data_IF_075628637371
#
_entry.id   IF_075628637371
#
_cell.length_a   1.000
_cell.length_b   1.000
_cell.length_c   1.000
_cell.angle_alpha   90.00
_cell.angle_beta   90.00
_cell.angle_gamma   90.00
#
_symmetry.space_group_name_H-M   'P 1'
#
loop_
_entity.id
_entity.type
_entity.pdbx_description
1 polymer ?
#
# COMPACT_ATOMS: atom_id res chain seq x y z
N UNK A 1 27.25 23.03 29.61
CA UNK A 1 26.68 24.22 28.96
C UNK A 1 25.74 23.68 27.64
N UNK A 2 25.13 24.12 27.43
CA UNK A 2 23.61 24.02 26.49
C UNK A 2 24.37 23.92 25.07
N UNK A 3 24.38 22.93 24.41
CA UNK A 3 24.76 22.74 23.08
C UNK A 3 24.15 24.17 21.84
N UNK A 4 22.66 24.79 22.23
CA UNK A 4 22.95 26.15 21.90
C UNK A 4 23.43 27.55 22.09
N UNK A 5 24.27 27.42 22.92
CA UNK A 5 25.22 28.35 23.52
C UNK A 5 26.62 28.25 22.13
N UNK A 6 26.55 27.36 22.06
CA UNK A 6 27.86 27.09 20.97
C UNK A 6 27.41 27.19 19.47
N UNK A 7 26.00 27.08 19.47
CA UNK A 7 25.36 27.29 18.16
C UNK A 7 25.23 28.33 17.48
N UNK A 8 24.86 29.49 18.77
CA UNK A 8 25.14 30.61 18.48
C UNK A 8 26.34 31.79 18.09
N UNK A 9 27.06 30.97 18.84
CA UNK A 9 28.53 31.69 18.64
C UNK A 9 29.52 31.16 17.49
N UNK A 10 28.97 30.23 16.89
CA UNK A 10 28.94 29.71 15.34
C UNK A 10 28.84 30.60 14.09
N UNK A 11 27.27 31.00 14.52
CA UNK A 11 26.78 31.79 13.90
C UNK A 11 26.49 33.26 13.85
N UNK A 12 27.27 33.61 15.17
CA UNK A 12 28.20 35.19 14.94
C UNK A 12 29.32 35.59 14.22
N UNK A 13 30.34 33.56 13.85
CA UNK A 13 31.72 33.96 13.33
C UNK A 13 31.19 33.79 12.18
N UNK A 14 30.25 33.14 11.21
CA UNK A 14 30.31 32.88 10.16
C UNK A 14 29.36 33.63 8.82
N UNK A 15 28.77 34.76 9.54
CA UNK A 15 27.88 36.04 9.21
C UNK A 15 28.02 37.19 9.30
N UNK A 16 29.01 37.82 8.40
CA UNK A 16 29.53 39.07 8.79
C UNK A 16 28.44 40.01 7.77
N UNK A 17 27.46 40.55 8.31
CA UNK A 17 26.18 41.80 8.57
C UNK A 17 25.43 41.68 7.07
N UNK A 18 24.20 40.78 6.42
CA UNK A 18 23.28 41.03 6.16
C UNK A 18 22.27 40.14 6.34
N UNK A 19 21.27 39.58 6.92
CA UNK A 19 20.06 38.94 6.84
C UNK A 19 19.64 38.62 8.33
N UNK A 20 19.13 40.12 8.86
CA UNK A 20 18.51 39.98 10.24
C UNK A 20 17.47 39.03 10.01
N UNK A 21 16.61 39.54 8.83
CA UNK A 21 15.49 38.60 8.08
C UNK A 21 15.77 36.62 8.12
N UNK A 22 16.83 36.55 7.96
CA UNK A 22 17.14 34.61 7.53
C UNK A 22 17.19 34.40 9.19
N UNK A 23 17.84 35.21 10.05
CA UNK A 23 17.90 34.63 10.94
C UNK A 23 16.96 34.58 12.32
N UNK A 24 16.39 36.07 11.77
CA UNK A 24 15.02 35.29 12.69
C UNK A 24 13.76 33.89 11.86
N UNK A 25 13.88 34.48 10.35
CA UNK A 25 13.23 32.89 9.84
C UNK A 25 14.20 31.84 10.24
N UNK A 26 15.23 31.89 10.34
CA UNK A 26 16.03 30.34 11.06
C UNK A 26 15.23 30.38 12.26
N UNK A 27 15.22 31.09 13.36
CA UNK A 27 15.02 31.08 14.45
C UNK A 27 13.79 30.69 14.54
N UNK A 28 12.95 31.34 14.07
CA UNK A 28 11.33 30.62 13.99
C UNK A 28 10.94 29.47 13.78
N UNK A 29 11.79 28.87 12.11
CA UNK A 29 11.69 27.29 12.26
C UNK A 29 12.30 26.48 13.25
N UNK A 30 13.20 26.92 14.32
CA UNK A 30 14.13 26.35 14.90
C UNK A 30 13.19 26.28 16.74
N UNK A 31 12.32 27.38 16.64
CA UNK A 31 10.99 27.30 17.60
C UNK A 31 10.32 26.96 17.08
N UNK A 32 9.35 26.71 16.14
CA UNK A 32 8.33 25.71 16.11
C UNK A 32 9.03 24.02 15.59
N UNK A 33 9.82 24.01 15.71
CA UNK A 33 10.95 22.36 15.54
C UNK A 33 10.97 22.21 16.67
N UNK A 34 11.22 23.40 18.26
CA UNK A 34 11.03 22.97 19.86
C UNK A 34 9.97 22.88 20.13
N UNK A 35 8.25 23.18 19.85
CA UNK A 35 8.08 22.92 20.27
C UNK A 35 6.94 20.98 19.48
N UNK A 36 7.45 20.79 18.85
CA UNK A 36 7.35 19.34 18.40
C UNK A 36 7.85 18.30 19.18
N UNK A 37 8.92 18.53 20.15
CA UNK A 37 9.40 17.38 21.09
C UNK A 37 8.92 17.40 22.14
N UNK A 38 8.42 16.86 23.25
CA UNK A 38 8.10 16.69 24.40
C UNK A 38 8.94 16.00 25.06
N UNK A 39 9.53 16.20 26.09
CA UNK A 39 10.95 15.49 26.82
C UNK A 39 9.91 14.31 27.45
N UNK A 40 9.22 12.94 27.70
CA UNK A 40 9.09 12.00 28.46
C UNK A 40 9.88 11.00 29.23
N UNK A 41 10.29 11.40 30.87
CA UNK A 41 11.36 10.07 31.12
C UNK A 41 10.13 8.97 31.75
N UNK A 42 10.90 8.18 31.41
CA UNK A 42 10.21 6.61 31.51
C UNK A 42 11.84 5.85 32.43
N UNK A 43 11.37 5.53 33.20
CA UNK A 43 12.38 4.39 33.58
C UNK A 43 13.63 4.64 33.88
N UNK A 44 13.75 6.04 33.80
CA UNK A 44 15.17 6.97 33.97
C UNK A 44 16.18 7.31 32.63
N UNK A 45 15.37 7.07 31.74
CA UNK A 45 15.89 6.90 29.94
C UNK A 45 15.27 8.25 29.83
N UNK A 46 15.94 9.28 28.93
CA UNK A 46 15.54 9.81 28.35
C UNK A 46 14.68 9.70 26.96
N UNK A 47 13.42 9.67 26.63
CA UNK A 47 12.40 9.34 25.70
C UNK A 47 12.02 10.88 25.23
N UNK A 48 12.46 11.21 24.23
CA UNK A 48 12.43 12.21 22.95
C UNK A 48 11.30 11.93 22.31
N UNK A 49 9.94 12.07 22.60
CA UNK A 49 8.57 11.96 21.84
C UNK A 49 8.43 12.92 20.74
N UNK A 50 8.43 12.83 19.77
CA UNK A 50 7.71 13.99 18.56
C UNK A 50 6.70 13.93 18.48
N UNK A 51 5.98 15.05 18.50
CA UNK A 51 4.77 15.17 18.57
C UNK A 51 4.30 15.55 16.45
N UNK A 52 4.85 15.29 15.93
CA UNK A 52 5.04 15.23 14.73
C UNK A 52 4.24 13.81 14.57
N UNK A 53 3.22 14.12 13.93
CA UNK A 53 2.41 12.67 13.77
C UNK A 53 3.21 11.49 12.99
N UNK A 54 2.75 10.23 14.23
CA UNK A 54 4.07 9.51 14.18
C UNK A 54 3.48 8.85 12.43
N UNK A 55 4.62 9.17 11.70
CA UNK A 55 4.48 8.35 10.48
C UNK A 55 4.71 6.88 10.59
N UNK A 56 3.91 6.54 10.34
CA UNK A 56 3.46 4.93 10.75
C UNK A 56 4.41 4.21 9.74
N UNK A 57 5.69 3.99 10.10
CA UNK A 57 6.78 3.54 9.53
C UNK A 57 6.59 1.99 8.92
N UNK A 58 6.04 1.84 8.08
CA UNK A 58 5.77 0.37 7.53
C UNK A 58 7.00 -0.42 7.69
N UNK A 59 7.34 -1.87 7.91
CA UNK A 59 7.92 -2.65 7.83
C UNK A 59 8.11 -3.05 6.32
N UNK A 60 9.26 -2.87 5.73
CA UNK A 60 9.55 -3.33 4.22
C UNK A 60 10.64 -4.15 3.65
N UNK A 61 9.88 -5.31 3.67
CA UNK A 61 11.12 -6.56 3.30
C UNK A 61 10.80 -6.72 1.85
N UNK A 62 12.47 -6.62 1.24
CA UNK A 62 12.87 -6.64 -0.18
C UNK A 62 13.30 -7.93 -0.98
N UNK A 63 13.06 -8.46 -1.74
CA UNK A 63 13.80 -9.43 -2.47
C UNK A 63 13.95 -9.70 -3.97
N UNK A 64 14.43 -9.94 -4.64
CA UNK A 64 14.75 -10.47 -6.10
C UNK A 64 15.99 -9.34 -6.66
N UNK A 65 15.73 -8.80 -7.69
CA UNK A 65 16.93 -7.74 -7.91
C UNK A 65 16.58 -6.26 -7.83
N UNK A 66 17.13 -5.87 -7.40
CA UNK A 66 17.04 -4.23 -6.91
C UNK A 66 17.16 -3.36 -8.64
N UNK A 67 18.10 -3.84 -9.77
CA UNK A 67 18.34 -3.13 -10.84
C UNK A 67 16.88 -3.24 -11.94
N UNK A 68 15.64 -4.50 -11.53
CA UNK A 68 14.71 -4.66 -12.09
C UNK A 68 14.48 -3.84 -12.63
N UNK A 69 13.63 -3.60 -14.07
CA UNK A 69 12.94 -2.94 -14.52
C UNK A 69 11.28 -2.83 -13.58
N UNK A 70 10.97 -3.95 -13.47
CA UNK A 70 9.47 -4.54 -12.90
C UNK A 70 9.80 -4.26 -11.36
N UNK A 71 8.62 -4.04 -10.58
CA UNK A 71 8.84 -4.01 -9.10
C UNK A 71 7.42 -4.15 -8.59
N UNK A 72 7.76 -4.93 -8.17
CA UNK A 72 6.11 -5.68 -7.64
C UNK A 72 6.03 -5.43 -6.26
N UNK A 73 4.87 -4.12 -5.96
CA UNK A 73 4.78 -4.18 -4.23
C UNK A 73 3.48 -5.08 -3.96
N UNK A 74 3.16 -5.93 -2.64
CA UNK A 74 2.27 -6.34 -2.20
C UNK A 74 2.41 -5.95 -0.99
N UNK A 75 0.78 -5.92 -0.40
CA UNK A 75 0.84 -5.43 1.28
C UNK A 75 0.34 -6.84 1.57
N UNK A 76 0.81 -7.00 2.80
CA UNK A 76 1.12 -8.18 3.31
C UNK A 76 0.68 -8.02 4.96
N UNK A 77 -0.23 -8.87 5.55
CA UNK A 77 0.11 -8.97 7.28
C UNK A 77 1.02 -10.32 7.52
N UNK A 78 1.37 -10.12 8.78
CA UNK A 78 2.23 -10.68 9.72
C UNK A 78 1.87 -12.43 9.07
N UNK A 79 0.51 -12.79 8.80
CA UNK A 79 0.48 -14.17 8.45
C UNK A 79 0.93 -14.38 7.09
N UNK A 80 1.24 -13.64 6.35
CA UNK A 80 1.53 -13.88 4.80
C UNK A 80 3.34 -13.90 4.80
N UNK A 81 3.77 -13.11 6.11
CA UNK A 81 5.09 -13.15 5.54
C UNK A 81 6.26 -14.81 5.35
N UNK A 82 5.63 -15.82 6.09
CA UNK A 82 6.21 -16.97 6.15
C UNK A 82 5.89 -17.64 4.38
N UNK A 83 5.02 -17.12 3.62
CA UNK A 83 4.42 -17.50 2.51
C UNK A 83 5.22 -17.06 1.42
N UNK A 84 6.05 -15.60 1.12
CA UNK A 84 6.68 -14.77 0.37
C UNK A 84 7.88 -15.65 -0.38
N UNK A 85 8.57 -16.42 0.31
CA UNK A 85 9.67 -16.85 -0.42
C UNK A 85 8.97 -18.29 -0.83
N UNK A 86 8.42 -18.84 -0.94
CA UNK A 86 6.86 -19.54 -2.14
C UNK A 86 6.50 -19.10 -3.06
N UNK A 87 5.70 -17.89 -2.63
CA UNK A 87 5.12 -16.63 -3.69
C UNK A 87 6.22 -16.40 -4.88
N UNK A 88 7.48 -15.79 -4.50
CA UNK A 88 8.42 -15.45 -5.40
C UNK A 88 9.17 -16.44 -6.18
N UNK A 89 9.38 -17.56 -5.20
CA UNK A 89 9.24 -19.39 -6.11
C UNK A 89 8.31 -19.19 -7.68
N UNK A 90 7.18 -19.39 -7.45
CA UNK A 90 6.10 -19.63 -7.90
C UNK A 90 6.11 -18.65 -9.40
N UNK A 91 6.29 -17.53 -8.86
CA UNK A 91 6.68 -15.93 -9.55
C UNK A 91 7.21 -15.99 -10.84
N UNK A 92 8.34 -16.84 -10.46
CA UNK A 92 9.80 -17.17 -11.32
C UNK A 92 9.59 -18.33 -12.17
N UNK A 93 8.64 -19.49 -11.85
CA UNK A 93 8.41 -20.75 -12.21
C UNK A 93 7.30 -20.38 -13.66
N UNK A 94 6.47 -19.63 -13.18
CA UNK A 94 5.05 -18.69 -14.67
C UNK A 94 5.67 -17.67 -15.19
N UNK A 95 6.57 -17.10 -15.34
CA UNK A 95 7.26 -15.91 -16.47
C UNK A 95 8.75 -15.89 -16.05
N UNK A 96 9.21 -15.81 -16.99
CA UNK A 96 10.52 -15.48 -17.28
C UNK A 96 11.14 -14.16 -17.48
N UNK A 97 10.80 -13.51 -16.40
CA UNK A 97 11.19 -11.74 -16.29
C UNK A 97 11.58 -11.34 -15.01
N UNK A 98 12.84 -10.79 -14.91
CA UNK A 98 13.30 -10.99 -13.55
C UNK A 98 12.74 -9.35 -13.17
N UNK A 99 12.06 -9.53 -11.74
CA UNK A 99 11.42 -8.49 -11.13
C UNK A 99 12.29 -8.10 -9.28
N UNK A 100 11.70 -6.93 -9.39
CA UNK A 100 12.00 -6.83 -7.49
C UNK A 100 10.84 -6.93 -6.68
N UNK A 101 10.46 -7.51 -5.89
CA UNK A 101 9.64 -7.58 -4.98
C UNK A 101 10.02 -6.83 -3.51
N UNK A 102 8.38 -6.26 -3.20
CA UNK A 102 8.50 -5.56 -2.16
C UNK A 102 7.15 -5.78 -1.17
N UNK A 103 7.56 -6.93 -0.30
CA UNK A 103 6.11 -6.62 0.92
C UNK A 103 6.67 -5.39 1.62
N UNK A 104 5.45 -5.35 1.95
CA UNK A 104 4.47 -3.77 2.58
C UNK A 104 3.84 -4.62 3.62
N UNK A 105 4.83 -4.83 4.91
CA UNK A 105 3.61 -5.28 5.69
C UNK A 105 2.97 -4.17 6.45
N UNK A 106 1.26 -4.73 6.38
CA UNK A 106 0.31 -3.50 7.07
C UNK A 106 0.14 -3.79 9.04
N UNK A 107 0.28 -2.80 9.39
CA UNK A 107 0.28 -3.18 10.91
C UNK A 107 -1.48 -3.01 11.47
N UNK A 108 -2.75 -2.44 10.78
CA UNK A 108 -3.90 -2.90 11.19
C UNK A 108 -4.63 -2.56 9.96
N UNK A 109 -4.59 -4.25 9.65
CA UNK A 109 -5.49 -4.02 8.40
C UNK A 109 -6.63 -3.90 8.26
N UNK A 110 -7.57 -3.57 8.73
CA UNK A 110 -8.73 -3.01 8.49
C UNK A 110 -9.01 -1.41 8.77
N UNK A 111 -7.86 -0.93 9.43
CA UNK A 111 -7.98 0.20 9.59
C UNK A 111 -7.01 0.94 7.92
N UNK A 112 -5.70 0.25 7.74
CA UNK A 112 -4.75 0.98 7.15
C UNK A 112 -4.92 0.59 5.38
N UNK A 113 -6.17 -0.53 4.98
CA UNK A 113 -6.56 -0.82 3.61
C UNK A 113 -7.45 -0.40 3.87
N UNK A 114 -8.20 0.18 4.27
CA UNK A 114 -10.13 0.60 4.09
C UNK A 114 -9.96 1.98 3.48
N UNK A 115 -10.80 2.29 2.68
CA UNK A 115 -10.78 3.82 1.89
C UNK A 115 -11.64 4.61 2.45
N UNK A 116 -12.60 4.25 3.52
CA UNK A 116 -13.33 5.06 4.42
C UNK A 116 -13.81 3.91 5.86
N UNK A 117 -14.59 4.71 6.51
CA UNK A 117 -14.46 3.95 8.01
C UNK A 117 -15.97 3.26 7.59
N UNK A 118 -15.94 2.02 7.87
CA UNK A 118 -17.37 0.99 7.99
C UNK A 118 -17.15 0.35 9.09
N UNK A 119 -18.82 -0.06 9.62
CA UNK A 119 -18.81 -0.86 10.64
C UNK A 119 -18.40 -2.10 10.42
N UNK A 120 -18.46 -3.10 11.15
CA UNK A 120 -17.60 -4.27 11.28
C UNK A 120 -18.60 -5.19 10.19
N UNK A 121 -17.67 -5.58 9.42
CA UNK A 121 -18.93 -6.95 8.78
C UNK A 121 -18.27 -8.23 9.10
N UNK A 122 -17.56 -8.41 9.82
CA UNK A 122 -17.23 -9.84 10.58
C UNK A 122 -16.14 -9.32 11.68
N UNK A 123 -16.59 -10.12 13.00
CA UNK A 123 -15.64 -10.07 13.92
C UNK A 123 -16.29 -8.56 14.73
N UNK A 124 -15.45 -7.77 15.51
CA UNK A 124 -15.88 -6.72 15.98
C UNK A 124 -14.78 -5.31 15.70
N UNK A 125 -14.32 -5.55 14.85
CA UNK A 125 -13.41 -4.84 14.71
C UNK A 125 -13.86 -3.71 13.51
N UNK A 126 -14.32 -2.68 13.65
CA UNK A 126 -14.66 -1.36 12.60
C UNK A 126 -13.80 -1.44 11.26
N UNK A 127 -13.71 -0.77 10.05
CA UNK A 127 -12.98 -0.36 9.42
C UNK A 127 -12.43 0.82 9.69
N UNK A 128 -11.39 1.73 9.08
CA UNK A 128 -10.70 2.69 9.29
C UNK A 128 -11.08 3.45 8.02
N UNK A 129 -10.02 4.71 7.68
CA UNK A 129 -10.06 5.32 6.60
C UNK A 129 -8.49 5.30 6.42
N UNK A 130 -7.51 4.58 6.75
CA UNK A 130 -5.78 4.67 6.24
C UNK A 130 -5.47 5.09 5.03
N UNK A 131 -6.28 4.15 3.52
CA UNK A 131 -5.68 3.99 2.78
C UNK A 131 -5.13 5.02 2.27
N UNK A 132 -5.64 6.26 2.62
CA UNK A 132 -5.06 7.01 1.80
C UNK A 132 -3.47 7.50 2.18
N UNK A 133 -3.72 7.25 3.81
CA UNK A 133 -1.66 7.74 4.40
C UNK A 133 -1.63 6.38 3.88
N UNK A 134 -1.56 5.08 3.71
CA UNK A 134 -0.97 4.04 2.99
C UNK A 134 -0.50 4.03 1.78
N UNK A 135 -1.47 4.62 0.94
CA UNK A 135 -1.02 4.61 -0.39
C UNK A 135 0.28 6.07 -0.32
N UNK A 136 -0.02 7.08 0.47
CA UNK A 136 1.31 8.14 0.27
C UNK A 136 2.30 7.37 0.86
N UNK A 137 2.71 6.31 1.58
CA UNK A 137 3.97 6.29 1.88
C UNK A 137 4.16 5.13 1.17
N UNK A 138 3.69 4.05 0.34
CA UNK A 138 3.73 3.29 -0.69
C UNK A 138 4.17 4.28 -1.87
N UNK A 139 4.09 5.45 -1.90
CA UNK A 139 4.21 6.30 -3.11
C UNK A 139 5.30 6.59 -2.81
N UNK A 140 6.36 6.41 -2.11
CA UNK A 140 7.38 6.85 -1.80
C UNK A 140 8.47 5.88 -2.15
N UNK A 141 7.75 4.50 -2.19
CA UNK A 141 8.44 3.06 -3.10
C UNK A 141 8.89 3.63 -4.36
N UNK A 142 7.70 4.57 -5.14
CA UNK A 142 8.48 4.62 -6.53
C UNK A 142 8.65 5.51 -7.25
N UNK A 143 10.26 5.89 -6.78
CA UNK A 143 10.66 6.84 -6.89
C UNK A 143 11.04 6.76 -8.66
N UNK A 144 11.67 6.04 -9.49
CA UNK A 144 11.85 5.78 -10.32
C UNK A 144 10.83 5.69 -11.57
N UNK A 145 10.87 6.84 -12.64
CA UNK A 145 9.62 6.83 -13.85
C UNK A 145 10.06 6.09 -14.90
N UNK A 146 11.10 4.97 -14.72
CA UNK A 146 11.61 4.43 -15.72
C UNK A 146 11.43 3.13 -15.79
N UNK A 147 10.52 2.33 -14.08
CA UNK A 147 10.62 1.19 -13.97
C UNK A 147 8.94 1.02 -14.07
N UNK A 148 8.69 -0.01 -14.27
CA UNK A 148 7.31 -0.32 -14.19
C UNK A 148 6.97 -0.92 -12.53
N UNK A 149 5.41 -0.29 -11.62
CA UNK A 149 5.69 -0.43 -10.89
C UNK A 149 3.67 -1.05 -10.71
N UNK A 150 3.94 -2.70 -10.17
CA UNK A 150 2.58 -3.00 -9.77
C UNK A 150 2.37 -3.49 -8.57
N UNK A 151 1.11 -3.08 -8.39
CA UNK A 151 0.87 -3.14 -7.01
C UNK A 151 -0.39 -4.09 -6.40
N UNK A 152 0.09 -5.29 -5.55
CA UNK A 152 -1.00 -6.60 -5.04
C UNK A 152 -1.26 -6.42 -3.86
N UNK A 153 -2.31 -7.68 -3.58
CA UNK A 153 -2.55 -8.28 -2.35
C UNK A 153 -3.85 -9.00 -2.38
N UNK A 154 -3.66 -9.76 -1.00
CA UNK A 154 -4.96 -10.64 -1.01
C UNK A 154 -6.16 -10.02 -0.28
N UNK A 155 -7.30 -10.35 -0.23
CA UNK A 155 -8.44 -9.65 0.87
C UNK A 155 -8.71 -8.70 0.61
N UNK A 156 -8.77 -7.88 2.07
CA UNK A 156 -8.80 -6.60 2.17
C UNK A 156 -7.12 -5.50 1.35
N UNK A 157 -6.13 -6.52 0.97
CA UNK A 157 -4.89 -5.45 0.55
C UNK A 157 -5.21 -5.94 -0.82
N UNK A 158 -5.95 -6.90 -1.69
CA UNK A 158 -6.55 -6.58 -3.10
C UNK A 158 -7.46 -5.59 -3.32
N UNK A 159 -8.64 -5.51 -2.19
CA UNK A 159 -9.52 -4.27 -1.78
C UNK A 159 -8.73 -3.04 -2.38
N UNK A 160 -7.36 -2.76 -1.47
CA UNK A 160 -6.78 -1.80 -1.50
C UNK A 160 -6.01 -1.43 -2.75
N UNK A 161 -5.34 -2.83 -3.47
CA UNK A 161 -4.39 -2.76 -4.62
C UNK A 161 -5.71 -1.99 -5.40
N UNK A 162 -7.15 -2.75 -6.15
CA UNK A 162 -7.60 -1.97 -6.54
C UNK A 162 -8.30 -0.79 -6.42
N UNK A 163 -8.49 -0.24 -5.29
CA UNK A 163 -8.59 1.84 -4.95
C UNK A 163 -7.52 2.36 -5.42
N UNK A 164 -6.32 1.94 -5.39
CA UNK A 164 -5.23 2.46 -5.96
C UNK A 164 -4.85 3.28 -7.16
N UNK A 165 -5.36 2.27 -8.02
CA UNK A 165 -6.18 1.85 -9.65
C UNK A 165 -6.59 3.23 -9.83
N UNK A 166 -7.54 3.44 -8.95
CA UNK A 166 -8.41 4.88 -8.72
C UNK A 166 -7.91 6.11 -8.35
N UNK A 167 -6.58 6.14 -7.70
CA UNK A 167 -6.36 7.31 -6.81
C UNK A 167 -5.17 7.85 -7.77
N UNK A 168 -4.13 6.90 -8.47
CA UNK A 168 -2.93 7.19 -8.94
C UNK A 168 -2.69 6.22 -10.39
N UNK A 169 -2.00 7.27 -11.38
CA UNK A 169 -1.62 6.21 -12.42
C UNK A 169 -0.12 5.97 -12.26
N UNK A 170 0.32 5.65 -10.97
CA UNK A 170 1.72 5.21 -10.91
C UNK A 170 2.10 3.76 -10.46
N UNK A 171 0.52 2.77 -10.78
CA UNK A 171 0.52 1.62 -10.97
C UNK A 171 0.25 1.60 -12.30
N UNK A 172 1.58 1.04 -12.65
CA UNK A 172 1.06 0.42 -14.16
C UNK A 172 0.08 -0.80 -14.60
N UNK A 173 0.04 -1.72 -13.88
CA UNK A 173 -0.90 -2.90 -13.01
C UNK A 173 -1.29 -3.91 -11.72
N UNK A 174 -2.12 -3.49 -11.45
CA UNK A 174 -2.58 -3.88 -10.07
C UNK A 174 -2.94 -6.00 -10.32
N UNK A 175 -2.21 -6.32 -9.03
CA UNK A 175 -3.23 -7.67 -8.69
C UNK A 175 -3.81 -8.04 -8.04
N UNK A 176 -5.33 -7.94 -7.66
CA UNK A 176 -5.85 -8.10 -6.77
C UNK A 176 -6.82 -9.62 -7.08
N UNK A 177 -5.85 -10.02 -5.37
CA UNK A 177 -6.44 -11.75 -5.69
C UNK A 177 -7.49 -12.03 -4.45
N UNK A 178 -8.36 -12.04 -4.98
CA UNK A 178 -9.64 -12.95 -3.69
C UNK A 178 -10.29 -11.13 -3.19
N UNK A 179 -9.99 -10.36 -3.75
CA UNK A 179 -10.17 -8.94 -2.73
C UNK A 179 -11.31 -9.04 -2.20
N UNK A 180 -11.69 -8.56 -1.25
CA UNK A 180 -13.33 -8.03 -0.07
C UNK A 180 -13.65 -6.79 -0.74
N UNK A 181 -13.96 -6.69 -2.32
CA UNK A 181 -14.81 -6.37 -3.37
C UNK A 181 -16.11 -5.86 -2.77
N UNK A 182 -16.77 -6.62 -1.89
CA UNK A 182 -17.79 -6.27 -0.99
C UNK A 182 -17.70 -5.04 -0.03
N UNK A 183 -16.77 -4.92 0.00
CA UNK A 183 -16.49 -3.95 1.02
C UNK A 183 -17.40 -2.55 0.89
N UNK A 184 -18.24 -2.12 1.83
CA UNK A 184 -19.52 -0.89 1.72
C UNK A 184 -19.35 -0.05 1.26
N UNK A 185 -20.31 -0.40 0.02
CA UNK A 185 -19.65 1.30 -1.33
C UNK A 185 -18.63 0.68 -2.01
N UNK A 186 -18.40 0.12 -1.90
CA UNK A 186 -17.01 -0.05 -2.90
C UNK A 186 -17.15 0.35 -4.65
N UNK A 187 -17.97 -0.81 -4.39
CA UNK A 187 -18.14 -0.97 -6.07
C UNK A 187 -19.17 -0.05 -6.95
N UNK A 188 -20.31 0.97 -5.74
CA UNK A 188 -20.64 1.70 -6.79
C UNK A 188 -19.50 3.22 -6.80
N UNK A 189 -18.58 3.16 -5.78
CA UNK A 189 -17.93 3.95 -5.97
C UNK A 189 -16.67 3.85 -7.13
N UNK A 190 -16.31 2.49 -6.99
CA UNK A 190 -15.54 1.97 -8.54
C UNK A 190 -15.88 2.95 -9.58
N UNK A 191 -17.11 2.49 -9.86
CA UNK A 191 -17.82 2.73 -10.74
C UNK A 191 -17.86 3.93 -11.43
N UNK A 192 -17.53 5.00 -10.34
CA UNK A 192 -17.63 6.56 -10.06
C UNK A 192 -16.38 7.22 -10.77
N UNK A 193 -15.14 6.48 -10.79
CA UNK A 193 -14.08 6.66 -10.60
C UNK A 193 -13.46 6.27 -12.01
N UNK A 194 -11.93 7.19 -12.50
CA UNK A 194 -11.85 7.09 -13.75
C UNK A 194 -10.57 5.83 -13.30
N UNK A 195 -10.04 4.64 -14.00
CA UNK A 195 -8.99 3.95 -13.71
C UNK A 195 -8.37 4.37 -14.27
N UNK A 196 -6.44 4.47 -13.44
CA UNK A 196 -5.55 4.98 -14.01
C UNK A 196 -4.50 3.88 -14.43
N UNK A 197 -4.38 2.63 -14.10
CA UNK A 197 -3.78 1.49 -14.50
C UNK A 197 -4.31 0.91 -15.94
N UNK A 198 -3.04 0.52 -16.49
CA UNK A 198 -3.05 -0.47 -17.59
C UNK A 198 -3.75 -1.42 -18.18
N UNK A 199 -3.75 -2.58 -16.74
CA UNK A 199 -3.81 -3.75 -16.45
C UNK A 199 -4.59 -3.96 -15.48
N UNK A 200 -5.51 -4.71 -14.84
CA UNK A 200 -6.19 -5.10 -13.64
C UNK A 200 -6.28 -6.49 -13.71
N UNK A 201 -5.91 -7.78 -12.93
CA UNK A 201 -6.01 -9.39 -12.51
C UNK A 201 -6.88 -9.09 -11.55
N UNK A 202 -8.03 -9.52 -11.57
CA UNK A 202 -9.13 -10.16 -10.65
C UNK A 202 -8.95 -11.73 -10.68
N UNK A 203 -9.30 -12.43 -9.41
CA UNK A 203 -9.50 -13.47 -9.04
C UNK A 203 -10.53 -13.93 -7.59
N UNK A 204 -10.96 -15.24 -7.85
CA UNK A 204 -12.00 -15.26 -6.57
C UNK A 204 -11.82 -16.72 -6.27
N UNK A 205 -11.77 -17.69 -5.41
CA UNK A 205 -11.96 -19.03 -4.94
C UNK A 205 -13.74 -19.31 -5.10
N UNK A 206 -14.22 -20.37 -6.03
CA UNK A 206 -15.21 -20.62 -6.48
C UNK A 206 -16.29 -20.81 -5.24
N UNK A 207 -15.60 -21.31 -4.33
CA UNK A 207 -16.38 -21.57 -2.63
C UNK A 207 -16.81 -20.29 -2.10
N UNK A 208 -15.85 -19.01 -1.96
CA UNK A 208 -16.11 -17.72 -1.30
C UNK A 208 -17.25 -17.05 -1.33
N UNK A 209 -17.80 -17.45 -1.84
CA UNK A 209 -19.38 -16.58 -2.16
C UNK A 209 -20.14 -17.82 -1.37
N UNK A 210 -19.88 -19.11 -0.97
CA UNK A 210 -20.68 -19.96 0.01
C UNK A 210 -20.43 -19.34 1.09
N UNK A 211 -20.25 -18.23 2.06
CA UNK A 211 -20.18 -18.08 3.44
C UNK A 211 -21.19 -17.93 3.77
N UNK A 212 -21.32 -17.93 5.38
CA UNK A 212 -22.77 -18.11 5.99
C UNK A 212 -23.23 -16.51 6.08
N UNK A 213 -22.32 -15.49 6.06
CA UNK A 213 -21.89 -14.02 6.20
C UNK A 213 -22.58 -12.96 5.17
N UNK A 214 -23.68 -12.70 4.96
CA UNK A 214 -24.61 -12.91 4.27
C UNK A 214 -23.90 -11.35 3.26
N UNK A 215 -23.39 -9.95 4.22
CA UNK A 215 -22.25 -9.17 2.99
C UNK A 215 -21.01 -9.68 2.44
N UNK A 216 -20.46 -10.76 3.13
CA UNK A 216 -19.21 -11.54 2.30
C UNK A 216 -19.86 -12.18 1.27
N UNK A 217 -21.01 -12.79 1.36
CA UNK A 217 -21.25 -13.85 0.29
C UNK A 217 -21.91 -12.83 -1.10
N UNK A 218 -21.43 -11.54 -0.88
CA UNK A 218 -22.02 -10.90 -1.91
C UNK A 218 -20.83 -11.08 -3.03
N UNK A 219 -19.11 -11.29 -2.28
CA UNK A 219 -18.40 -11.13 -3.10
C UNK A 219 -18.29 -11.87 -4.61
N UNK A 220 -18.69 -12.71 -5.22
CA UNK A 220 -18.97 -13.59 -5.97
C UNK A 220 -19.87 -12.47 -7.39
N UNK A 221 -20.87 -12.02 -6.74
CA UNK A 221 -21.39 -10.80 -7.39
C UNK A 221 -21.00 -9.56 -7.41
N UNK A 222 -20.39 -9.15 -6.85
CA UNK A 222 -19.45 -8.08 -6.49
C UNK A 222 -18.65 -7.80 -8.11
N UNK A 223 -17.68 -9.02 -7.85
CA UNK A 223 -16.44 -9.11 -8.14
C UNK A 223 -16.95 -9.65 -9.77
N UNK A 224 -17.93 -10.09 -10.08
CA UNK A 224 -18.60 -10.34 -11.55
C UNK A 224 -18.91 -8.97 -11.93
N UNK A 225 -19.47 -8.13 -11.45
CA UNK A 225 -20.03 -6.80 -12.04
C UNK A 225 -18.63 -5.81 -11.85
N UNK A 226 -17.81 -6.07 -10.99
CA UNK A 226 -16.72 -5.20 -11.19
C UNK A 226 -15.82 -5.53 -12.93
N UNK A 227 -15.51 -6.62 -12.53
CA UNK A 227 -14.85 -7.01 -13.70
C UNK A 227 -15.91 -6.91 -15.24
N UNK A 228 -17.36 -7.11 -15.50
CA UNK A 228 -18.17 -6.76 -16.46
C UNK A 228 -17.51 -5.30 -16.78
N UNK A 229 -17.99 -4.29 -15.52
CA UNK A 229 -17.30 -2.83 -15.87
C UNK A 229 -16.13 -2.22 -16.17
N UNK A 230 -15.03 -3.11 -15.78
CA UNK A 230 -13.39 -2.66 -16.39
C UNK A 230 -13.72 -3.07 -17.49
N UNK A 231 -14.11 -4.47 -18.50
CA UNK A 231 -14.34 -4.53 -19.56
C UNK A 231 -14.97 -3.71 -20.19
N UNK A 232 -16.17 -3.15 -20.00
CA UNK A 232 -16.84 -2.26 -20.60
C UNK A 232 -16.06 -0.66 -21.02
N UNK A 233 -15.38 -0.56 -20.22
CA UNK A 233 -14.87 1.00 -19.82
C UNK A 233 -13.22 0.70 -20.38
N UNK A 234 -12.84 -0.74 -21.32
CA UNK A 234 -11.84 -0.68 -22.14
C UNK A 234 -10.70 -1.53 -21.50
N UNK A 235 -10.62 -1.29 -20.46
CA UNK A 235 -9.21 -1.67 -19.41
C UNK A 235 -9.03 -3.41 -19.75
N UNK A 236 -7.84 -3.09 -19.72
CA UNK A 236 -6.95 -4.69 -20.02
C UNK A 236 -7.45 -5.35 -18.81
N UNK A 237 -8.27 -6.06 -18.76
CA UNK A 237 -8.35 -7.17 -17.07
C UNK A 237 -8.94 -8.61 -17.32
N UNK A 238 -8.69 -9.46 -16.15
CA UNK A 238 -8.94 -10.79 -16.75
C UNK A 238 -9.79 -11.20 -14.95
N UNK A 239 -10.81 -12.11 -14.81
CA UNK A 239 -11.16 -12.84 -13.66
C UNK A 239 -10.81 -14.20 -13.61
N UNK A 240 -9.81 -14.98 -12.69
CA UNK A 240 -9.37 -16.52 -12.74
C UNK A 240 -10.39 -16.50 -11.73
N UNK A 241 -11.54 -18.09 -11.55
CA UNK A 241 -11.73 -18.65 -10.80
C UNK A 241 -11.01 -19.64 -10.00
N UNK A 242 -10.21 -19.78 -8.95
CA UNK A 242 -9.82 -21.10 -8.69
C UNK A 242 -10.51 -21.80 -7.48
N UNK A 243 -10.25 -22.72 -7.14
CA UNK A 243 -10.45 -24.05 -6.84
C UNK A 243 -10.33 -24.05 -5.38
N UNK A 244 -11.71 -23.78 -4.43
CA UNK A 244 -11.73 -23.12 -2.86
C UNK A 244 -12.17 -22.30 -2.53
N UNK A 245 -11.72 -22.16 -1.28
CA UNK A 245 -12.54 -21.14 -0.35
C UNK A 245 -11.29 -19.99 -0.01
N UNK A 246 -11.15 -19.38 0.43
CA UNK A 246 -10.94 -17.77 0.64
C UNK A 246 -9.52 -18.31 1.35
N UNK A 247 -9.51 -19.22 2.08
CA UNK A 247 -8.22 -19.50 2.54
C UNK A 247 -7.03 -20.79 2.11
N UNK A 248 -7.66 -20.63 1.03
CA UNK A 248 -6.96 -21.81 0.25
C UNK A 248 -5.58 -21.12 -1.18
N UNK A 249 -4.39 -21.86 -0.41
CA UNK A 249 -3.31 -20.79 -1.66
C UNK A 249 -3.51 -19.91 -1.74
N UNK A 250 -3.30 -18.74 -0.70
CA UNK A 250 -3.35 -17.37 -0.87
C UNK A 250 -2.14 -17.24 -1.79
N UNK A 251 -0.92 -17.26 -1.74
CA UNK A 251 0.36 -17.56 -2.01
C UNK A 251 0.72 -17.77 -3.37
N UNK A 252 -0.20 -18.57 -3.75
CA UNK A 252 0.03 -19.18 -4.79
C UNK A 252 -0.73 -18.40 -6.00
N UNK A 253 -1.81 -17.78 -5.68
CA UNK A 253 -3.17 -16.89 -6.01
C UNK A 253 -2.41 -15.84 -6.38
N UNK A 254 -1.30 -15.25 -5.50
CA UNK A 254 -0.61 -13.93 -5.98
C UNK A 254 0.36 -14.62 -6.83
N UNK A 255 1.12 -15.10 -6.78
CA UNK A 255 2.20 -15.50 -7.76
C UNK A 255 1.09 -15.28 -9.16
N UNK A 256 0.26 -15.68 -9.50
CA UNK A 256 -0.48 -16.06 -10.67
C UNK A 256 -0.88 -14.72 -11.01
N UNK A 257 -1.48 -13.64 -9.98
CA UNK A 257 -1.57 -12.35 -10.03
C UNK A 257 -0.67 -11.49 -10.49
N UNK A 258 0.39 -11.31 -9.99
CA UNK A 258 1.77 -10.87 -10.81
C UNK A 258 2.18 -11.37 -11.47
N UNK A 259 2.33 -12.68 -11.98
CA UNK A 259 3.15 -13.37 -12.78
C UNK A 259 1.88 -12.84 -14.55
N UNK A 260 0.47 -12.67 -14.28
CA UNK A 260 -0.44 -12.39 -15.42
C UNK A 260 -0.16 -10.48 -15.56
N UNK A 261 -0.26 -9.91 -14.15
CA UNK A 261 0.17 -8.45 -14.27
C UNK A 261 1.47 -8.31 -15.20
N UNK A 262 2.25 -9.04 -15.14
CA UNK A 262 3.71 -9.02 -15.63
C UNK A 262 3.75 -9.05 -17.05
N UNK A 263 3.10 -10.34 -17.21
CA UNK A 263 2.54 -10.44 -18.78
C UNK A 263 1.83 -9.49 -19.83
N UNK A 264 1.30 -8.22 -19.32
CA UNK A 264 -0.18 -7.20 -19.74
C UNK A 264 1.25 -6.11 -19.36
N UNK A 265 1.90 -5.84 -18.83
CA UNK A 265 1.98 -4.56 -19.09
C UNK A 265 2.22 -4.40 -20.60
N UNK A 266 2.20 -2.56 -20.66
CA UNK A 266 2.52 -2.32 -21.86
C UNK A 266 3.21 -1.50 -22.14
N UNK A 267 4.12 -1.57 -22.97
CA UNK A 267 5.90 -1.06 -22.90
C UNK A 267 5.44 0.33 -23.03
N UNK A 268 6.34 1.01 -21.94
CA UNK A 268 6.33 2.89 -22.29
C UNK A 268 7.54 3.13 -23.02
#
# INVERSE_FOLDING_TARGET
MPTYLVFLIILDIMIPNQDLILIEALLCLLEENRKAYETVFVDGRKQIKSDRERVKRMDIYEYGNEQASVVLIEMVGEHNLPGIEQEIMEIRRLIDMDFRFIAVKVNNWNQDLSPWNAEAVFGTEEFGNGAKSTLDEVLKLCTDTSKYYCIGGYSMAGLFALWTAMQTNRFDGIAAASPSIWFPGFLEYMKRQKVQSDCIYLSLGDKEEKTRNAVMAQVGNCIRQAYAWLDEEGIQCTLEWNQGGHFKEPDIRMARAFAWVMKNLTRK
#
